data_IF_558718641172
#
_entry.id   IF_558718641172
#
_cell.length_a   1.000
_cell.length_b   1.000
_cell.length_c   1.000
_cell.angle_alpha   90.00
_cell.angle_beta   90.00
_cell.angle_gamma   90.00
#
_symmetry.space_group_name_H-M   'P 1'
#
loop_
_entity.id
_entity.type
_entity.pdbx_description
1 polymer ?
#
# COMPACT_ATOMS: atom_id res chain seq x y z
N UNK A 1 43.27 41.88 4.19
CA UNK A 1 42.94 40.73 5.77
C UNK A 1 41.98 39.88 5.21
N UNK A 2 41.86 38.77 4.77
CA UNK A 2 41.27 37.95 4.17
C UNK A 2 40.37 36.75 5.30
N UNK A 3 39.21 37.08 5.55
CA UNK A 3 37.90 36.43 6.33
C UNK A 3 37.91 34.95 5.53
N UNK A 4 38.41 34.34 6.14
CA UNK A 4 38.06 32.59 5.83
C UNK A 4 36.93 32.19 6.64
N UNK A 5 35.21 32.25 5.99
CA UNK A 5 34.25 31.90 6.31
C UNK A 5 34.20 30.51 6.36
N UNK A 6 34.15 29.41 6.94
CA UNK A 6 34.01 27.84 7.01
C UNK A 6 32.60 27.89 6.85
N UNK A 7 32.10 26.81 5.91
CA UNK A 7 30.42 27.07 5.57
C UNK A 7 30.29 26.06 7.11
N UNK A 8 28.96 26.38 7.63
CA UNK A 8 28.28 25.89 8.59
C UNK A 8 27.79 24.19 8.01
N UNK A 9 28.10 23.27 8.27
CA UNK A 9 27.50 22.32 7.98
C UNK A 9 26.60 21.72 8.59
N UNK A 10 25.38 21.73 8.38
CA UNK A 10 23.87 21.62 8.96
C UNK A 10 23.74 19.94 9.68
N UNK A 11 23.68 19.40 10.93
CA UNK A 11 23.56 17.90 10.98
C UNK A 11 21.90 17.38 10.49
N UNK A 12 21.83 17.85 9.79
CA UNK A 12 20.52 17.68 9.09
C UNK A 12 20.48 17.26 7.35
N UNK A 13 21.70 16.98 6.92
CA UNK A 13 22.22 16.65 5.65
C UNK A 13 21.59 14.99 5.49
N UNK A 14 20.37 14.33 5.22
CA UNK A 14 19.99 13.24 4.50
C UNK A 14 21.40 13.32 3.99
N UNK A 15 21.85 11.97 4.05
CA UNK A 15 23.00 11.22 3.19
C UNK A 15 22.31 10.44 2.06
N UNK A 16 22.14 11.30 0.53
CA UNK A 16 21.44 10.27 -0.03
C UNK A 16 22.17 9.05 -0.90
N UNK A 17 23.28 8.79 0.18
CA UNK A 17 23.73 7.13 0.02
C UNK A 17 23.14 6.14 1.29
N UNK A 18 22.17 6.77 1.80
CA UNK A 18 21.18 5.86 2.24
C UNK A 18 21.36 4.47 1.47
N UNK A 19 22.21 3.50 2.00
CA UNK A 19 21.99 1.94 1.80
C UNK A 19 20.62 1.39 1.85
N UNK A 20 20.59 0.27 1.34
CA UNK A 20 19.36 -0.29 0.61
C UNK A 20 18.22 -0.07 2.47
N UNK A 21 17.45 0.60 2.49
CA UNK A 21 16.69 0.40 3.36
C UNK A 21 16.37 -1.55 3.12
N UNK A 22 16.66 -1.90 3.95
CA UNK A 22 15.55 -3.39 3.58
C UNK A 22 13.94 -3.10 3.28
N UNK A 23 13.66 -3.34 2.27
CA UNK A 23 12.72 -2.66 1.41
C UNK A 23 11.43 -3.68 2.04
N UNK A 24 10.82 -3.38 2.95
CA UNK A 24 9.66 -4.48 3.80
C UNK A 24 8.83 -4.64 2.66
N UNK A 25 8.11 -5.75 2.05
CA UNK A 25 7.71 -6.21 1.11
C UNK A 25 5.91 -5.47 0.97
N UNK A 26 5.80 -4.67 -0.11
CA UNK A 26 4.15 -4.32 -0.10
C UNK A 26 4.12 -3.14 0.64
N UNK A 27 5.63 -2.27 1.17
CA UNK A 27 5.22 -0.54 1.92
C UNK A 27 6.03 -0.08 0.33
N UNK A 28 5.18 1.29 0.60
CA UNK A 28 5.44 2.60 -0.97
C UNK A 28 5.75 3.64 0.22
N UNK A 29 7.31 3.99 0.03
CA UNK A 29 7.24 5.20 0.47
C UNK A 29 6.77 6.76 -0.40
N UNK A 30 5.99 7.29 0.56
CA UNK A 30 5.20 8.62 0.12
C UNK A 30 5.99 9.79 0.47
N UNK A 31 5.17 10.94 -0.23
CA UNK A 31 6.07 12.37 0.20
C UNK A 31 5.65 12.72 1.76
N UNK A 32 6.39 13.57 2.32
CA UNK A 32 6.88 13.89 3.49
C UNK A 32 7.37 12.52 4.54
N UNK A 33 7.87 11.54 4.20
CA UNK A 33 8.29 10.25 4.86
C UNK A 33 6.82 9.15 5.40
N UNK A 34 5.98 10.19 4.54
CA UNK A 34 4.77 9.18 4.63
C UNK A 34 5.22 7.14 4.02
N UNK A 35 4.94 6.48 4.87
CA UNK A 35 4.47 5.10 3.76
C UNK A 35 3.49 4.55 3.85
N UNK A 36 3.07 3.70 2.50
CA UNK A 36 1.95 3.25 2.08
C UNK A 36 1.57 2.16 1.93
N UNK A 37 0.59 1.40 2.56
CA UNK A 37 0.52 0.24 1.95
C UNK A 37 -1.03 0.01 0.46
N UNK A 38 -1.08 -0.80 -0.32
CA UNK A 38 -1.60 -0.88 -1.74
C UNK A 38 -3.44 -1.95 -0.94
N UNK A 39 -4.49 -1.24 -1.33
CA UNK A 39 -5.95 -1.47 -1.37
C UNK A 39 -6.03 -2.73 -2.27
N UNK A 40 -4.85 -2.95 -2.86
CA UNK A 40 -4.73 -4.01 -3.85
C UNK A 40 -5.78 -3.94 -4.78
N UNK A 41 -6.15 -2.68 -5.47
CA UNK A 41 -6.82 -2.16 -6.33
C UNK A 41 -6.13 -0.54 -6.67
N UNK A 42 -5.50 -0.78 -8.27
CA UNK A 42 -4.75 0.23 -8.74
C UNK A 42 -5.40 1.43 -8.78
N UNK A 43 -6.46 1.58 -9.30
CA UNK A 43 -7.26 2.49 -9.68
C UNK A 43 -7.37 3.28 -8.42
N UNK A 44 -7.55 2.51 -7.27
CA UNK A 44 -8.34 2.97 -5.95
C UNK A 44 -7.31 3.69 -5.45
N UNK A 45 -5.95 2.93 -5.18
CA UNK A 45 -4.75 3.71 -4.84
C UNK A 45 -4.35 4.88 -5.63
N UNK A 46 -4.44 5.12 -6.72
CA UNK A 46 -3.96 6.34 -7.22
C UNK A 46 -5.28 7.78 -7.04
N UNK A 47 -6.78 6.87 -6.72
CA UNK A 47 -7.75 8.23 -6.06
C UNK A 47 -7.26 8.56 -4.49
N UNK A 48 -6.55 7.47 -3.86
CA UNK A 48 -5.72 8.14 -2.75
C UNK A 48 -4.63 8.87 -2.72
N UNK A 49 -4.09 8.97 -3.69
CA UNK A 49 -2.35 9.21 -3.69
C UNK A 49 -0.88 8.67 -3.48
N UNK A 50 -1.45 7.16 -3.19
CA UNK A 50 -1.15 5.64 -3.01
C UNK A 50 -1.20 4.63 -2.62
N UNK A 51 -2.20 4.70 -2.10
CA UNK A 51 -2.97 3.73 -1.42
C UNK A 51 -3.52 4.51 -0.10
N UNK A 52 -3.43 3.04 1.08
CA UNK A 52 -3.86 3.55 2.55
C UNK A 52 -1.91 3.90 3.75
N UNK A 53 -1.99 4.74 4.16
CA UNK A 53 -1.04 5.19 5.40
C UNK A 53 -1.25 4.09 6.24
N UNK A 54 0.34 3.35 6.34
CA UNK A 54 0.49 2.51 7.36
C UNK A 54 0.20 2.96 9.08
N UNK A 55 -0.28 2.70 9.54
CA UNK A 55 -0.82 2.73 10.52
C UNK A 55 -2.35 3.64 10.70
N UNK A 56 -2.91 3.86 9.81
CA UNK A 56 -4.19 4.20 9.61
C UNK A 56 -5.73 3.63 9.76
N UNK A 57 -6.37 3.39 10.89
CA UNK A 57 -7.50 2.78 10.49
C UNK A 57 -8.17 3.24 9.38
N UNK A 58 -8.95 2.40 8.53
CA UNK A 58 -9.76 2.85 7.52
C UNK A 58 -10.96 1.95 7.41
N UNK A 59 -12.00 2.91 7.00
CA UNK A 59 -13.69 1.99 7.59
C UNK A 59 -14.44 2.81 6.17
N UNK A 60 -14.83 0.97 5.61
CA UNK A 60 -15.46 1.47 4.32
C UNK A 60 -16.85 1.01 4.98
N UNK A 61 -17.32 2.50 4.01
CA UNK A 61 -19.07 2.20 4.08
C UNK A 61 -19.80 2.15 3.08
N UNK A 62 -20.52 0.99 3.22
CA UNK A 62 -21.39 0.17 1.69
C UNK A 62 -22.39 1.00 1.38
N UNK A 63 -22.85 1.50 -0.12
CA UNK A 63 -23.73 2.43 -0.37
C UNK A 63 -24.94 1.02 -0.47
N UNK A 64 -25.99 1.19 -0.37
CA UNK A 64 -27.21 0.27 -0.39
C UNK A 64 -27.12 -0.19 -2.04
N UNK A 65 -27.35 0.55 -2.67
CA UNK A 65 -27.30 0.47 -4.54
C UNK A 65 -25.56 0.01 -4.93
N UNK A 66 -24.91 -0.45 -4.28
CA UNK A 66 -23.54 -0.67 -5.05
C UNK A 66 -22.58 -1.18 -3.35
N UNK A 67 -22.98 -2.37 -2.95
CA UNK A 67 -22.15 -3.60 -1.80
C UNK A 67 -20.86 -3.83 -2.49
N UNK A 68 -20.07 -3.37 -2.40
CA UNK A 68 -18.80 -3.72 -2.82
C UNK A 68 -17.79 -3.74 -1.83
N UNK A 69 -18.05 -3.33 -0.51
CA UNK A 69 -16.87 -3.47 0.29
C UNK A 69 -16.53 -4.74 0.75
N UNK A 70 -16.92 -6.14 0.43
CA UNK A 70 -16.55 -7.24 0.45
C UNK A 70 -15.23 -7.38 -0.53
N UNK A 71 -15.60 -6.85 -1.70
CA UNK A 71 -14.50 -7.13 -2.88
C UNK A 71 -13.42 -5.83 -2.63
N UNK A 72 -13.10 -4.83 -1.71
CA UNK A 72 -12.19 -3.79 -1.41
C UNK A 72 -11.65 -4.91 0.07
N UNK A 73 -12.14 -5.39 0.52
CA UNK A 73 -11.66 -6.14 1.60
C UNK A 73 -11.00 -8.08 1.28
N UNK A 74 -11.43 -8.19 0.36
CA UNK A 74 -10.57 -9.68 -0.54
C UNK A 74 -9.59 -8.82 -0.78
N UNK A 75 -9.65 -7.98 -1.73
CA UNK A 75 -8.12 -7.37 -2.78
C UNK A 75 -7.46 -6.74 -1.78
N UNK A 76 -7.80 -5.91 -0.45
CA UNK A 76 -6.69 -5.65 0.53
C UNK A 76 -5.95 -7.15 1.62
N UNK A 77 -6.59 -7.94 1.94
CA UNK A 77 -6.31 -9.21 2.06
C UNK A 77 -5.44 -9.92 0.69
N UNK A 78 -5.58 -10.19 -0.05
CA UNK A 78 -4.80 -10.50 -1.20
C UNK A 78 -3.64 -9.82 -1.31
N UNK A 79 -3.74 -8.78 -1.34
CA UNK A 79 -2.53 -7.59 -1.69
C UNK A 79 -1.31 -8.12 -0.46
N UNK A 80 -2.15 -8.60 1.20
CA UNK A 80 -1.01 -8.66 2.18
C UNK A 80 -0.42 -9.78 1.85
N UNK A 81 -1.12 -10.93 1.26
CA UNK A 81 -0.54 -12.35 1.12
C UNK A 81 0.55 -12.31 0.42
N UNK A 82 0.59 -11.50 -1.53
CA UNK A 82 1.41 -11.61 -2.12
C UNK A 82 2.79 -11.11 -1.73
N UNK A 83 2.72 -10.20 -0.13
CA UNK A 83 3.71 -9.41 -0.01
C UNK A 83 4.26 -10.30 1.33
N UNK A 84 3.51 -11.10 1.46
CA UNK A 84 3.86 -12.07 3.06
C UNK A 84 3.79 -11.51 4.32
N UNK A 85 2.85 -10.28 4.24
CA UNK A 85 2.40 -9.40 5.37
C UNK A 85 1.43 -10.39 6.26
N UNK A 86 1.56 -10.68 7.87
CA UNK A 86 0.95 -10.99 8.42
C UNK A 86 -0.70 -10.15 8.45
N UNK A 87 -1.35 -11.76 8.16
CA UNK A 87 -3.45 -10.62 8.04
C UNK A 87 -3.76 -11.29 9.56
N UNK A 88 -4.88 -10.74 9.95
CA UNK A 88 -5.91 -11.47 10.93
C UNK A 88 -7.45 -10.60 10.39
N UNK A 89 -7.95 -11.59 10.46
CA UNK A 89 -9.69 -11.80 9.75
C UNK A 89 -10.70 -11.53 10.79
N UNK A 90 -11.15 -10.96 11.60
CA UNK A 90 -12.33 -11.40 12.24
C UNK A 90 -13.49 -11.08 11.51
N UNK A 91 -14.59 -11.81 12.02
CA UNK A 91 -15.81 -11.26 11.25
C UNK A 91 -16.68 -12.36 12.35
N UNK A 92 -18.10 -11.56 12.37
CA UNK A 92 -19.17 -12.17 13.17
C UNK A 92 -19.86 -13.52 12.16
N UNK A 93 -19.20 -14.09 11.25
CA UNK A 93 -20.11 -14.90 10.38
C UNK A 93 -19.66 -16.52 11.16
N UNK A 94 -20.64 -17.26 10.85
CA UNK A 94 -20.39 -18.89 11.47
C UNK A 94 -19.35 -19.63 11.67
N UNK A 95 -18.65 -19.60 9.77
CA UNK A 95 -17.65 -20.04 9.10
C UNK A 95 -17.11 -18.96 8.66
N UNK A 96 -15.52 -18.05 9.59
CA UNK A 96 -14.93 -17.05 8.92
C UNK A 96 -14.14 -17.59 7.86
N UNK A 97 -13.96 -19.00 7.79
CA UNK A 97 -12.63 -19.60 7.33
C UNK A 97 -12.78 -19.73 5.95
N UNK A 98 -14.42 -19.76 5.23
CA UNK A 98 -14.74 -20.36 4.55
C UNK A 98 -14.52 -18.71 3.01
N UNK A 99 -14.63 -17.83 3.67
CA UNK A 99 -14.04 -15.96 3.44
C UNK A 99 -12.63 -16.50 2.65
N UNK A 100 -11.56 -16.76 3.37
CA UNK A 100 -10.23 -17.09 2.43
C UNK A 100 -10.02 -17.43 1.57
N UNK A 101 -10.99 -18.90 1.61
CA UNK A 101 -11.22 -19.14 0.16
C UNK A 101 -11.30 -18.21 -1.31
N UNK A 102 -12.06 -17.16 -0.92
CA UNK A 102 -12.73 -16.14 -1.70
C UNK A 102 -11.70 -15.27 -2.22
N UNK A 103 -10.69 -15.13 -1.72
CA UNK A 103 -9.33 -14.28 -2.24
C UNK A 103 -9.09 -14.48 -3.72
N UNK A 104 -9.18 -12.85 -4.15
CA UNK A 104 -8.69 -13.20 -5.59
C UNK A 104 -7.12 -14.05 -5.93
N UNK A 105 -7.20 -13.79 -7.27
CA UNK A 105 -5.12 -14.31 -7.25
C UNK A 105 -4.67 -13.25 -7.75
N UNK A 106 -3.24 -13.60 -8.04
CA UNK A 106 -2.71 -11.91 -8.59
C UNK A 106 -2.76 -12.71 -10.08
N UNK A 107 -2.49 -11.76 -10.75
CA UNK A 107 -2.74 -11.65 -12.30
C UNK A 107 -1.33 -12.08 -12.88
N UNK A 108 -1.33 -12.95 -13.51
CA UNK A 108 0.12 -13.35 -14.14
C UNK A 108 0.32 -12.19 -15.59
N UNK A 109 1.85 -12.23 -15.53
CA UNK A 109 2.24 -11.39 -16.44
C UNK A 109 1.72 -11.39 -17.63
N UNK A 110 1.39 -12.86 -18.13
CA UNK A 110 0.66 -13.09 -20.01
C UNK A 110 -0.40 -12.61 -19.87
N UNK A 111 -1.13 -12.26 -19.26
CA UNK A 111 -2.73 -11.81 -19.17
C UNK A 111 -2.59 -10.25 -19.23
N UNK A 112 -1.55 -9.49 -19.24
CA UNK A 112 -1.35 -7.78 -19.62
C UNK A 112 -1.69 -8.07 -20.75
N UNK A 113 -3.18 -7.54 -21.18
CA UNK A 113 -3.42 -7.16 -22.50
C UNK A 113 -2.95 -5.67 -22.76
N UNK A 114 -2.43 -4.88 -23.42
CA UNK A 114 -2.23 -3.51 -23.36
C UNK A 114 -3.25 -3.17 -23.71
N UNK A 115 -3.61 -2.13 -22.38
CA UNK A 115 -4.75 -1.39 -22.78
C UNK A 115 -4.37 0.24 -23.37
N UNK A 116 -4.73 0.12 -24.18
CA UNK A 116 -4.29 1.36 -24.79
C UNK A 116 -5.38 3.01 -24.50
N UNK A 117 -4.43 3.52 -24.11
CA UNK A 117 -5.49 4.59 -23.58
C UNK A 117 -4.92 5.86 -24.12
N UNK A 118 -6.26 5.85 -25.21
CA UNK A 118 -6.41 7.30 -26.00
C UNK A 118 -7.01 8.24 -25.28
#
# INVERSE_FOLDING_TARGET
>A
MATTTRPRTSSFSRNPLAGPTSQVPGLKPGPNGSVFISSGIPDLDGILGGGFCLGSLIMVMEDPEAPHHMLLLRNFMAQGLVHNQPLLYASPAKEPKGFLGTLPNPISPKDEKPRDHA
#
